data_IF_426994664725
#
_entry.id   IF_426994664725
#
_cell.length_a   1.000
_cell.length_b   1.000
_cell.length_c   1.000
_cell.angle_alpha   90.00
_cell.angle_beta   90.00
_cell.angle_gamma   90.00
#
_symmetry.space_group_name_H-M   'P 1'
#
loop_
_entity.id
_entity.type
_entity.pdbx_description
1 polymer ?
#
# COMPACT_ATOMS: atom_id res chain seq x y z
N UNK A 1 5.32 11.07 20.18
CA UNK A 1 5.93 10.67 18.79
C UNK A 1 4.85 10.51 18.11
N UNK A 2 3.65 10.64 18.37
CA UNK A 2 2.18 10.29 17.30
C UNK A 2 2.25 11.25 16.59
N UNK A 3 2.70 12.70 16.57
CA UNK A 3 2.69 13.55 15.68
C UNK A 3 3.54 13.29 14.43
N UNK A 4 4.54 13.04 14.83
CA UNK A 4 5.89 13.20 13.90
C UNK A 4 5.88 11.70 13.12
N UNK A 5 4.94 10.46 13.89
CA UNK A 5 4.75 9.61 12.48
C UNK A 5 3.27 9.74 11.82
N UNK A 6 2.56 10.30 12.16
CA UNK A 6 1.30 10.70 10.96
C UNK A 6 1.54 11.87 10.18
N UNK A 7 2.79 12.73 10.41
CA UNK A 7 3.62 13.42 9.53
C UNK A 7 4.53 13.21 8.95
N UNK A 8 4.79 11.58 8.99
CA UNK A 8 5.63 10.93 8.41
C UNK A 8 4.85 10.08 6.95
N UNK A 9 3.72 9.56 7.71
CA UNK A 9 2.53 8.81 6.41
C UNK A 9 2.18 9.62 5.57
N UNK A 10 1.72 10.96 6.12
CA UNK A 10 1.20 11.85 4.83
C UNK A 10 1.69 12.13 3.86
N UNK A 11 2.74 12.31 4.13
CA UNK A 11 4.04 12.57 2.97
C UNK A 11 4.30 11.26 2.12
N UNK A 12 4.32 9.81 2.71
CA UNK A 12 4.72 9.16 1.98
C UNK A 12 3.46 8.84 1.22
N UNK A 13 2.58 9.00 1.78
CA UNK A 13 1.30 8.71 0.59
C UNK A 13 0.96 9.33 -0.10
N UNK A 14 1.42 10.87 -0.17
CA UNK A 14 1.31 11.94 -1.17
C UNK A 14 2.43 11.51 -2.28
N UNK A 15 4.04 11.39 -1.86
CA UNK A 15 4.58 10.94 -2.93
C UNK A 15 4.63 9.84 -3.54
N UNK A 16 3.78 8.39 -2.80
CA UNK A 16 3.73 7.42 -3.63
C UNK A 16 2.56 7.28 -4.14
N UNK A 17 1.52 8.39 -4.23
CA UNK A 17 0.10 8.57 -4.95
C UNK A 17 0.56 9.29 -6.33
N UNK A 18 1.45 10.14 -6.24
CA UNK A 18 2.35 10.77 -7.45
C UNK A 18 3.26 9.69 -8.61
N UNK A 19 3.67 8.97 -7.54
CA UNK A 19 4.91 7.80 -8.47
C UNK A 19 3.36 7.01 -9.07
N UNK A 20 2.54 6.77 -8.42
CA UNK A 20 1.29 6.00 -9.49
C UNK A 20 1.05 6.86 -10.69
N UNK A 21 0.64 8.19 -10.77
CA UNK A 21 0.37 9.14 -12.11
C UNK A 21 1.47 9.09 -12.87
N UNK A 22 2.97 9.01 -12.42
CA UNK A 22 4.07 9.21 -13.11
C UNK A 22 4.35 7.63 -13.93
N UNK A 23 3.61 6.69 -12.99
CA UNK A 23 3.70 5.52 -13.39
C UNK A 23 3.05 4.52 -13.24
N UNK A 24 1.68 4.61 -13.87
CA UNK A 24 0.58 3.66 -14.16
C UNK A 24 0.37 2.31 -14.35
N UNK A 25 1.52 2.01 -15.20
CA UNK A 25 1.61 0.27 -15.52
C UNK A 25 2.61 -0.10 -14.54
N UNK A 26 3.29 0.64 -13.64
CA UNK A 26 4.02 0.06 -12.49
C UNK A 26 3.33 -0.84 -11.26
N UNK A 27 3.09 -2.39 -11.36
CA UNK A 27 2.40 -2.81 -9.86
C UNK A 27 3.39 -2.43 -8.56
N UNK A 28 4.66 -1.94 -8.95
CA UNK A 28 5.41 -1.54 -7.54
C UNK A 28 5.00 -0.57 -6.75
N UNK A 29 4.35 0.69 -8.00
CA UNK A 29 4.22 2.00 -7.50
C UNK A 29 2.80 1.92 -6.64
N UNK A 30 1.69 1.01 -7.03
CA UNK A 30 0.38 0.45 -6.53
C UNK A 30 0.59 -0.27 -5.23
N UNK A 31 1.81 -1.35 -4.68
CA UNK A 31 2.05 -1.87 -3.62
C UNK A 31 2.78 -0.76 -2.88
N UNK A 32 3.69 0.06 -3.13
CA UNK A 32 4.12 1.51 -2.20
C UNK A 32 3.09 1.87 -1.71
N UNK A 33 1.88 2.26 -2.42
CA UNK A 33 1.35 3.26 -2.15
C UNK A 33 0.12 2.44 -1.25
N UNK A 34 -0.38 1.07 -1.39
CA UNK A 34 -0.80 0.88 -0.37
C UNK A 34 -0.84 0.43 0.68
N UNK A 35 1.31 0.46 0.70
CA UNK A 35 2.16 0.27 2.25
C UNK A 35 1.93 1.59 3.17
N UNK A 36 1.78 2.51 2.23
CA UNK A 36 2.05 4.30 2.97
C UNK A 36 0.59 4.05 3.66
N UNK A 37 -0.58 3.69 2.67
CA UNK A 37 -1.87 3.62 3.47
C UNK A 37 -2.37 3.12 4.73
N UNK A 38 -1.51 1.59 4.52
CA UNK A 38 -1.61 1.14 6.01
C UNK A 38 -1.09 1.28 6.95
N UNK A 39 0.33 2.06 6.64
CA UNK A 39 0.86 2.79 7.70
C UNK A 39 0.04 3.81 8.62
N UNK A 40 -0.76 4.57 7.48
CA UNK A 40 -1.14 5.82 8.02
C UNK A 40 -2.76 5.71 8.60
N UNK A 41 -3.04 3.85 8.98
CA UNK A 41 -4.28 3.45 9.24
C UNK A 41 -5.34 3.86 8.66
N UNK A 42 -5.14 3.87 7.23
CA UNK A 42 -6.26 3.63 6.25
C UNK A 42 -6.18 2.45 5.27
N UNK A 43 -7.00 1.85 6.65
CA UNK A 43 -6.92 0.40 5.77
C UNK A 43 -7.84 -0.23 4.51
N UNK A 44 -8.51 0.92 4.26
CA UNK A 44 -9.80 0.53 3.28
C UNK A 44 -8.82 1.34 1.78
N UNK A 45 -8.16 2.14 1.92
CA UNK A 45 -7.18 2.40 0.77
C UNK A 45 -6.26 1.32 0.57
N UNK A 46 -5.36 0.95 1.53
CA UNK A 46 -4.45 0.06 1.84
C UNK A 46 -4.79 -1.34 0.89
N UNK A 47 -5.90 -1.72 1.38
CA UNK A 47 -6.70 -2.89 0.93
C UNK A 47 -7.47 -2.38 -1.03
N UNK A 48 -7.59 -1.62 -1.53
CA UNK A 48 -8.01 -1.35 -2.68
C UNK A 48 -6.44 -1.38 -3.75
N UNK A 49 -5.27 -0.72 -3.21
CA UNK A 49 -4.05 -0.55 -3.70
C UNK A 49 -3.69 -1.83 -3.85
N UNK A 50 -3.23 -2.67 -2.89
CA UNK A 50 -2.80 -4.06 -2.62
C UNK A 50 -3.70 -4.71 -3.86
N UNK A 51 -5.53 -5.13 -3.99
CA UNK A 51 -6.00 -5.57 -4.66
C UNK A 51 -5.26 -5.04 -5.98
N UNK A 52 -5.11 -4.26 -6.76
CA UNK A 52 -4.82 -3.18 -7.93
C UNK A 52 -3.05 -4.01 -8.53
N UNK A 53 -2.58 -3.73 -7.33
CA UNK A 53 -1.43 -4.27 -7.91
C UNK A 53 -1.16 -6.47 -7.78
N UNK A 54 -2.59 -6.70 -6.98
CA UNK A 54 -2.15 -8.29 -6.92
C UNK A 54 -2.98 -8.49 -9.19
N UNK A 55 -3.82 -7.54 -9.35
CA UNK A 55 -4.17 -7.81 -10.64
C UNK A 55 -3.68 -7.22 -11.96
N UNK A 56 -2.50 -6.55 -11.64
CA UNK A 56 -1.41 -6.50 -12.81
C UNK A 56 -0.37 -7.14 -12.76
N UNK A 57 -0.43 -7.87 -11.33
CA UNK A 57 1.22 -9.24 -11.20
C UNK A 57 0.46 -9.79 -10.89
N UNK A 58 -0.47 -11.08 -11.12
CA UNK A 58 -0.91 -11.87 -10.19
C UNK A 58 0.10 -12.73 -9.96
N UNK A 59 0.94 -13.05 -11.01
CA UNK A 59 1.65 -14.56 -10.55
C UNK A 59 3.29 -14.23 -10.18
N UNK A 60 3.70 -12.36 -10.48
CA UNK A 60 5.20 -12.61 -10.29
C UNK A 60 4.97 -11.64 -8.64
N UNK A 61 6.38 -11.09 -8.68
CA UNK A 61 6.89 -10.73 -7.63
C UNK A 61 6.19 -10.09 -6.28
N UNK A 62 5.47 -8.70 -6.91
CA UNK A 62 4.65 -7.86 -6.26
C UNK A 62 3.36 -8.25 -5.67
N UNK A 63 2.52 -8.94 -7.05
CA UNK A 63 0.83 -9.25 -6.56
C UNK A 63 1.14 -10.56 -4.97
N UNK A 64 2.56 -11.34 -5.30
CA UNK A 64 2.71 -12.09 -4.07
C UNK A 64 3.03 -11.20 -2.75
N UNK A 65 4.10 -9.97 -3.26
CA UNK A 65 4.18 -9.09 -2.06
C UNK A 65 2.45 -8.43 -1.38
N UNK A 66 1.77 -7.93 -2.53
CA UNK A 66 0.26 -7.42 -1.96
C UNK A 66 -0.38 -8.64 -1.13
N UNK A 67 -0.18 -9.88 -1.92
CA UNK A 67 -1.02 -10.93 -1.64
C UNK A 67 -0.57 -11.13 0.28
N UNK A 68 0.38 -11.03 0.58
CA UNK A 68 1.58 -11.70 2.09
C UNK A 68 0.74 -10.33 3.24
N UNK A 69 1.04 -8.40 2.07
CA UNK A 69 0.39 -7.99 3.35
C UNK A 69 -0.80 -7.56 3.56
N UNK A 70 -1.74 -7.95 2.37
CA UNK A 70 -3.31 -8.67 2.85
C UNK A 70 -3.04 -9.35 3.89
N UNK A 71 -2.67 -10.66 4.16
CA UNK A 71 -2.80 -11.83 5.09
C UNK A 71 -2.57 -10.71 6.52
N UNK A 72 -1.32 -10.24 6.17
CA UNK A 72 -0.87 -9.76 7.92
C UNK A 72 -1.54 -8.47 8.40
N UNK A 73 -2.77 -7.87 7.00
CA UNK A 73 -3.27 -6.37 7.58
C UNK A 73 -4.43 -6.99 8.43
N UNK A 74 -4.91 -8.75 8.05
CA UNK A 74 -6.04 -9.14 8.08
C UNK A 74 -6.01 -9.97 9.72
N UNK A 75 -4.44 -10.13 10.12
CA UNK A 75 -4.11 -10.54 11.27
C UNK A 75 -3.84 -9.75 12.14
N UNK A 76 -3.48 -8.79 12.12
CA UNK A 76 -3.56 -7.40 12.98
C UNK A 76 -4.71 -7.18 13.38
N UNK A 77 -6.15 -6.52 12.37
CA UNK A 77 -7.15 -6.41 12.84
C UNK A 77 -8.09 -6.87 13.91
N UNK A 78 -7.46 -8.35 14.83
CA UNK A 78 -7.99 -9.17 15.28
C UNK A 78 -7.32 -9.25 16.83
N UNK A 79 -6.77 -8.04 16.94
CA UNK A 79 -6.52 -7.87 18.18
C UNK A 79 -7.26 -6.67 19.03
#
# INVERSE_FOLDING_TARGET
YQLLNSGQTKEAVFVFDFNTKLFPDSPNCWDSLAEAYWKAGDLENAKEYYNKAIQMDPDGATGKNARNMLKEMNSENKH
#
